data_IF_581797207889
#
_entry.id   IF_581797207889
#
_cell.length_a   1.000
_cell.length_b   1.000
_cell.length_c   1.000
_cell.angle_alpha   90.00
_cell.angle_beta   90.00
_cell.angle_gamma   90.00
#
_symmetry.space_group_name_H-M   'P 1'
#
loop_
_entity.id
_entity.type
_entity.pdbx_description
1 polymer ?
#
# COMPACT_ATOMS: atom_id res chain seq x y z
N UNK A 1 9.68 -15.25 -2.55
CA UNK A 1 10.85 -15.65 -1.27
C UNK A 1 10.59 -17.20 -1.52
N UNK A 2 11.64 -18.09 -0.82
CA UNK A 2 11.33 -19.05 -0.18
C UNK A 2 11.53 -18.94 1.78
N UNK A 3 10.18 -19.54 1.63
CA UNK A 3 9.51 -19.01 3.38
C UNK A 3 9.73 -20.10 4.17
N UNK A 4 9.99 -21.35 3.97
CA UNK A 4 10.31 -22.54 4.78
C UNK A 4 11.64 -23.23 4.71
N UNK A 5 12.39 -22.21 3.77
CA UNK A 5 13.91 -22.66 3.21
C UNK A 5 14.10 -24.30 2.61
N UNK A 6 12.99 -24.85 1.63
CA UNK A 6 13.29 -25.64 1.48
C UNK A 6 14.06 -25.48 -0.12
N UNK A 7 14.29 -24.48 -0.39
CA UNK A 7 14.79 -24.11 -2.19
C UNK A 7 14.42 -23.73 -2.92
N UNK A 8 12.69 -23.65 -2.68
CA UNK A 8 11.77 -23.14 -4.13
C UNK A 8 11.14 -21.72 -3.41
N UNK A 9 10.86 -20.93 -4.52
CA UNK A 9 10.27 -19.92 -4.23
C UNK A 9 8.87 -19.83 -4.04
N UNK A 10 7.86 -19.14 -2.93
CA UNK A 10 7.00 -19.52 -2.50
C UNK A 10 6.55 -17.43 -3.14
N UNK A 11 4.85 -17.79 -2.92
CA UNK A 11 4.17 -16.58 -2.96
C UNK A 11 3.44 -16.31 -1.61
N UNK A 12 4.03 -15.15 -1.13
CA UNK A 12 3.28 -14.64 -0.13
C UNK A 12 2.44 -13.20 -0.17
N UNK A 13 1.47 -13.66 0.43
CA UNK A 13 -0.10 -12.84 -0.21
C UNK A 13 -0.73 -12.45 1.15
N UNK A 14 -0.88 -10.97 1.34
CA UNK A 14 -1.73 -10.60 2.64
C UNK A 14 -3.00 -10.48 2.19
N UNK A 15 -3.98 -9.72 2.94
CA UNK A 15 -5.28 -9.27 2.22
C UNK A 15 -6.05 -8.44 2.40
N UNK A 16 -6.96 -8.43 1.43
CA UNK A 16 -7.95 -6.90 1.26
C UNK A 16 -8.89 -7.05 1.82
N UNK A 17 -9.81 -8.10 2.51
CA UNK A 17 -10.79 -8.51 2.96
C UNK A 17 -11.33 -7.25 3.96
N UNK A 18 -12.44 -6.93 4.13
CA UNK A 18 -12.76 -5.60 4.65
C UNK A 18 -13.80 -6.62 5.73
N UNK A 19 -13.59 -6.66 7.35
CA UNK A 19 -14.19 -6.52 8.58
C UNK A 19 -15.00 -8.06 8.86
N UNK A 20 -15.19 -8.90 9.54
CA UNK A 20 -15.83 -9.85 10.06
C UNK A 20 -15.87 -11.33 8.68
N UNK A 21 -15.28 -11.04 7.61
CA UNK A 21 -14.70 -11.98 6.69
C UNK A 21 -13.93 -12.84 7.29
N UNK A 22 -13.98 -14.56 6.93
CA UNK A 22 -12.51 -15.59 7.90
C UNK A 22 -11.58 -15.05 7.43
N UNK A 23 -11.53 -14.04 6.30
CA UNK A 23 -9.90 -13.63 5.57
C UNK A 23 -9.33 -12.77 6.10
N UNK A 24 -9.90 -11.86 6.81
CA UNK A 24 -9.73 -10.62 7.13
C UNK A 24 -8.52 -10.42 7.99
N UNK A 25 -7.49 -9.49 7.87
CA UNK A 25 -6.22 -9.53 7.92
C UNK A 25 -4.98 -10.96 7.80
N UNK A 26 -5.30 -11.91 7.71
CA UNK A 26 -4.84 -13.14 7.38
C UNK A 26 -3.65 -13.48 5.93
N UNK A 27 -3.00 -13.87 6.45
CA UNK A 27 -1.39 -13.80 5.53
C UNK A 27 -1.54 -15.36 5.22
N UNK A 28 -1.49 -15.63 3.33
CA UNK A 28 -1.31 -16.68 2.71
C UNK A 28 -0.06 -17.19 2.37
N UNK A 29 0.00 -18.20 2.29
CA UNK A 29 1.33 -18.88 1.25
C UNK A 29 0.87 -19.47 0.31
N UNK A 30 1.51 -19.93 -0.99
CA UNK A 30 1.93 -20.85 -2.03
C UNK A 30 2.74 -21.20 -2.03
N UNK A 31 2.91 -22.39 -1.86
CA UNK A 31 4.58 -22.98 -1.47
C UNK A 31 4.85 -23.87 -2.62
N UNK A 32 5.75 -23.11 -3.38
CA UNK A 32 6.73 -23.84 -4.71
C UNK A 32 6.75 -25.35 -4.45
N UNK A 33 6.63 -26.25 -5.51
CA UNK A 33 6.72 -27.18 -6.01
C UNK A 33 8.28 -27.20 -6.99
N UNK A 34 8.63 -28.48 -6.87
CA UNK A 34 9.60 -28.95 -8.26
C UNK A 34 9.19 -29.00 -9.51
N UNK A 35 7.91 -28.90 -9.92
CA UNK A 35 7.71 -28.80 -11.00
C UNK A 35 7.63 -27.00 -11.51
N UNK A 36 7.36 -26.42 -10.70
CA UNK A 36 7.58 -24.99 -11.09
C UNK A 36 5.98 -24.35 -10.50
N UNK A 37 5.34 -25.39 -10.38
CA UNK A 37 3.93 -25.15 -9.51
C UNK A 37 3.79 -25.01 -8.30
N UNK A 38 2.47 -24.49 -7.72
CA UNK A 38 2.64 -23.88 -6.22
C UNK A 38 1.56 -25.19 -5.67
N UNK A 39 1.48 -24.92 -4.22
CA UNK A 39 -0.02 -26.00 -3.68
C UNK A 39 -1.09 -24.94 -3.25
N UNK A 40 -1.92 -25.40 -2.77
CA UNK A 40 -3.16 -24.73 -2.60
C UNK A 40 -2.68 -24.19 -1.64
N UNK A 41 -3.36 -22.59 -1.49
CA UNK A 41 -2.90 -21.68 -0.90
C UNK A 41 -2.77 -21.99 0.81
N UNK A 42 -2.25 -21.70 1.73
CA UNK A 42 -2.35 -21.86 3.29
C UNK A 42 -2.39 -20.88 4.59
N UNK A 43 -2.40 -20.71 5.46
CA UNK A 43 -3.07 -19.33 6.14
C UNK A 43 -1.72 -19.81 7.07
N UNK A 44 -1.01 -18.30 6.94
CA UNK A 44 0.41 -18.43 7.70
C UNK A 44 0.05 -18.06 9.57
N UNK A 45 0.89 -19.28 9.59
CA UNK A 45 0.66 -19.61 11.31
C UNK A 45 1.19 -19.28 12.30
N UNK A 46 1.62 -18.73 13.22
CA UNK A 46 2.26 -18.59 14.56
C UNK A 46 2.81 -19.36 14.77
N UNK A 47 4.03 -19.60 15.70
CA UNK A 47 4.37 -20.93 16.71
C UNK A 47 3.92 -21.13 17.65
N UNK A 48 2.09 -20.73 17.90
CA UNK A 48 1.16 -21.42 18.85
C UNK A 48 0.24 -21.24 18.03
N UNK A 49 0.50 -21.86 16.74
CA UNK A 49 -0.40 -22.69 15.89
C UNK A 49 -1.99 -21.68 15.71
N UNK A 50 -2.08 -20.75 15.51
CA UNK A 50 -2.89 -20.04 15.27
C UNK A 50 -2.94 -19.08 14.37
N UNK A 51 -3.79 -17.91 13.21
CA UNK A 51 -3.32 -17.55 12.32
C UNK A 51 -2.62 -16.31 12.41
N UNK A 52 -1.38 -15.89 11.63
CA UNK A 52 -1.06 -15.16 12.34
C UNK A 52 -1.86 -13.71 11.85
N UNK A 53 -2.13 -12.46 12.41
CA UNK A 53 -2.65 -11.41 12.55
C UNK A 53 -2.41 -10.31 13.00
N UNK A 54 -2.66 -9.38 12.79
CA UNK A 54 -2.39 -7.73 13.55
C UNK A 54 -3.13 -7.71 14.25
N UNK A 55 -3.10 -7.85 15.95
CA UNK A 55 -4.49 -7.56 16.94
C UNK A 55 -5.15 -6.10 17.00
N UNK A 56 -6.73 -6.57 17.08
CA UNK A 56 -7.36 -5.70 16.78
C UNK A 56 -8.47 -5.66 17.88
N UNK A 57 -8.07 -4.23 18.90
CA UNK A 57 -8.54 -4.92 20.35
C UNK A 57 -10.05 -3.56 20.26
N UNK A 58 -10.37 -3.01 19.04
CA UNK A 58 -11.94 -2.40 18.73
C UNK A 58 -12.54 -3.62 17.85
N UNK A 59 -14.17 -3.42 18.57
CA UNK A 59 -15.31 -4.22 17.47
C UNK A 59 -14.81 -3.45 15.99
N UNK A 60 -15.47 -4.44 14.75
CA UNK A 60 -15.58 -3.82 13.50
C UNK A 60 -16.67 -2.31 13.12
N UNK A 61 -15.70 -1.35 12.91
CA UNK A 61 -16.88 -0.17 12.83
C UNK A 61 -16.40 1.02 14.15
N UNK A 62 -16.13 0.19 15.40
CA UNK A 62 -15.93 0.84 16.66
C UNK A 62 -14.46 1.31 17.26
N UNK A 63 -13.69 2.15 16.84
CA UNK A 63 -12.24 2.24 17.29
C UNK A 63 -11.59 2.11 15.89
N UNK A 64 -10.13 2.60 15.94
CA UNK A 64 -9.53 3.04 14.62
C UNK A 64 -8.26 1.68 14.42
N UNK A 65 -8.12 0.95 15.23
CA UNK A 65 -7.41 -0.10 15.11
C UNK A 65 -7.33 -0.91 14.24
N UNK A 66 -9.19 -1.61 13.63
CA UNK A 66 -9.61 -2.65 13.45
C UNK A 66 -9.00 -2.34 11.59
N UNK A 67 -9.01 -1.16 11.16
CA UNK A 67 -8.37 -0.93 9.87
C UNK A 67 -6.58 -1.55 9.39
N UNK A 68 -6.00 -1.43 10.52
CA UNK A 68 -4.77 -2.22 10.34
C UNK A 68 -4.63 -3.49 9.90
N UNK A 69 -6.22 -4.36 10.01
CA UNK A 69 -5.71 -5.57 9.18
C UNK A 69 -6.67 -5.25 7.34
N UNK A 70 -6.68 -4.81 7.14
CA UNK A 70 -7.13 -4.20 5.85
C UNK A 70 -5.95 -4.07 5.00
N UNK A 71 -6.22 -4.45 3.85
CA UNK A 71 -5.18 -4.43 2.88
C UNK A 71 -3.45 -4.53 3.55
N UNK A 72 -3.50 -5.55 4.48
CA UNK A 72 -2.05 -6.10 4.35
C UNK A 72 -1.01 -6.63 3.54
N UNK A 73 0.16 -5.81 3.65
CA UNK A 73 1.14 -6.48 2.81
C UNK A 73 2.12 -6.78 3.22
N UNK A 74 2.54 -8.04 3.46
CA UNK A 74 3.88 -8.28 3.90
C UNK A 74 4.91 -8.42 2.89
N UNK A 75 5.82 -7.92 3.18
CA UNK A 75 7.47 -8.49 2.66
C UNK A 75 8.02 -9.23 3.55
N UNK A 76 8.63 -10.31 3.02
CA UNK A 76 9.90 -11.23 3.81
C UNK A 76 11.23 -10.58 3.65
N UNK A 77 11.86 -10.57 4.89
CA UNK A 77 13.43 -9.90 4.60
C UNK A 77 14.14 -11.12 6.15
N UNK A 78 14.65 -11.16 5.98
CA UNK A 78 16.27 -11.50 7.65
C UNK A 78 16.25 -9.68 7.97
N UNK A 79 15.10 -8.97 8.67
CA UNK A 79 15.19 -8.08 9.26
C UNK A 79 16.15 -7.69 10.24
N UNK A 80 16.85 -8.26 11.18
CA UNK A 80 18.04 -8.64 12.02
C UNK A 80 18.76 -9.22 12.23
N UNK A 81 18.66 -9.95 10.85
CA UNK A 81 20.14 -10.61 10.45
C UNK A 81 20.53 -11.75 11.32
N UNK A 82 19.35 -12.31 11.79
CA UNK A 82 19.47 -13.39 12.64
C UNK A 82 19.59 -14.67 11.77
N UNK A 83 19.65 -15.31 10.30
CA UNK A 83 19.52 -15.66 9.67
C UNK A 83 18.16 -16.55 9.34
N UNK A 84 16.61 -16.12 10.08
CA UNK A 84 15.74 -16.35 9.61
C UNK A 84 14.89 -14.63 9.12
N UNK A 85 13.65 -15.70 8.02
CA UNK A 85 13.14 -14.14 7.47
C UNK A 85 12.05 -14.09 8.64
N UNK A 86 11.85 -12.55 8.66
CA UNK A 86 10.57 -12.40 9.22
C UNK A 86 9.46 -11.27 8.23
N UNK A 87 8.40 -10.92 8.67
CA UNK A 87 7.81 -10.07 7.82
C UNK A 87 7.30 -8.92 7.89
N UNK A 88 7.68 -7.85 7.76
CA UNK A 88 7.60 -6.80 7.36
C UNK A 88 6.00 -6.11 6.66
N UNK A 89 5.19 -6.07 7.62
CA UNK A 89 4.19 -5.85 6.92
C UNK A 89 2.95 -4.55 6.67
N UNK A 90 2.85 -4.29 5.74
CA UNK A 90 2.18 -2.31 5.47
C UNK A 90 0.84 -3.20 6.00
N UNK A 91 -0.11 -1.80 6.16
CA UNK A 91 -1.34 -1.53 6.52
C UNK A 91 -2.25 -0.42 5.81
N UNK A 92 -3.52 -0.81 5.74
CA UNK A 92 -3.93 0.16 5.26
C UNK A 92 -3.65 1.90 5.35
N UNK A 93 -4.29 2.03 7.01
CA UNK A 93 -3.91 3.34 7.54
C UNK A 93 -2.50 3.60 6.93
N UNK A 94 -1.07 2.44 6.50
CA UNK A 94 0.21 3.69 6.33
C UNK A 94 1.48 2.96 7.54
N UNK A 95 0.59 2.31 8.94
CA UNK A 95 1.58 1.69 9.82
C UNK A 95 2.55 0.30 9.06
N UNK A 96 3.68 0.02 9.96
CA UNK A 96 4.04 -1.02 9.57
C UNK A 96 4.00 -1.73 10.64
N UNK A 97 4.20 -3.22 10.41
CA UNK A 97 4.52 -4.29 11.56
C UNK A 97 5.27 -5.32 11.36
N UNK A 98 6.13 -5.92 12.33
CA UNK A 98 7.17 -6.32 12.35
C UNK A 98 6.57 -7.85 12.76
N UNK A 99 6.04 -9.17 12.46
CA UNK A 99 6.62 -10.48 12.66
C UNK A 99 8.45 -10.77 12.58
N UNK A 100 8.26 -11.39 13.84
CA UNK A 100 9.62 -11.78 14.25
C UNK A 100 9.85 -13.32 13.40
N UNK A 101 10.70 -13.70 12.96
CA UNK A 101 10.94 -15.52 12.29
C UNK A 101 11.71 -16.17 13.59
N UNK A 102 10.89 -17.23 12.92
CA UNK A 102 12.22 -18.28 13.79
C UNK A 102 12.65 -19.27 12.92
N UNK A 103 12.83 -18.76 11.25
CA UNK A 103 13.29 -19.96 10.58
C UNK A 103 11.92 -21.11 10.43
N UNK A 104 12.24 -21.67 9.11
CA UNK A 104 11.46 -22.52 8.52
C UNK A 104 10.03 -22.25 8.02
N UNK A 105 9.56 -20.78 7.69
CA UNK A 105 8.01 -20.54 7.87
C UNK A 105 7.49 -20.13 8.72
N UNK A 106 8.33 -19.86 10.10
CA UNK A 106 7.59 -20.02 11.36
C UNK A 106 7.94 -18.81 12.21
N UNK A 107 6.88 -18.27 12.41
CA UNK A 107 6.49 -16.95 13.39
C UNK A 107 6.41 -16.22 14.44
N UNK A 108 6.73 -15.80 15.22
CA UNK A 108 6.26 -15.06 16.15
C UNK A 108 5.11 -14.92 16.66
N UNK A 109 4.39 -14.73 17.19
CA UNK A 109 2.17 -14.55 16.94
C UNK A 109 1.71 -13.17 17.06
N UNK A 110 3.28 -12.17 17.84
CA UNK A 110 2.75 -11.05 18.01
C UNK A 110 3.33 -10.67 17.46
N UNK A 111 3.07 -9.40 16.71
CA UNK A 111 3.95 -8.11 16.07
C UNK A 111 4.41 -7.26 16.75
N UNK A 112 5.34 -6.69 16.62
CA UNK A 112 5.97 -4.93 17.32
C UNK A 112 5.37 -4.33 15.73
N UNK A 113 5.14 -3.19 16.57
CA UNK A 113 4.72 -1.81 15.73
C UNK A 113 5.66 -1.06 15.56
N UNK A 114 6.05 -1.07 14.57
CA UNK A 114 7.47 -0.22 14.02
C UNK A 114 7.51 0.79 14.17
N UNK A 115 8.90 1.56 14.28
CA UNK A 115 8.51 2.64 14.99
C UNK A 115 9.71 3.58 14.43
N UNK A 116 9.58 5.21 14.09
CA UNK A 116 10.60 5.84 13.82
C UNK A 116 10.88 7.10 15.12
N UNK A 117 12.16 6.06 16.09
CA UNK A 117 11.72 7.14 17.37
C UNK A 117 10.96 6.83 18.01
N UNK A 118 10.19 7.76 18.92
CA UNK A 118 8.90 7.25 19.70
C UNK A 118 7.34 7.40 19.25
N UNK A 119 7.77 7.67 17.96
CA UNK A 119 6.41 7.53 16.85
C UNK A 119 6.36 6.64 15.87
N UNK A 120 5.13 6.03 15.60
CA UNK A 120 4.62 4.67 14.68
C UNK A 120 5.15 5.11 13.65
N UNK A 121 5.89 4.40 12.58
CA UNK A 121 6.36 4.59 11.54
C UNK A 121 5.19 4.54 10.57
N UNK A 122 5.54 5.61 10.07
CA UNK A 122 3.74 5.23 8.84
C UNK A 122 4.67 6.40 7.51
N UNK A 123 3.64 6.04 6.31
CA UNK A 123 3.70 6.56 5.17
C UNK A 123 3.06 7.64 4.91
N UNK A 124 3.18 8.67 4.41
CA UNK A 124 1.97 9.79 4.02
C UNK A 124 1.03 9.11 2.92
N UNK A 125 -0.21 9.29 3.34
CA UNK A 125 -1.47 8.47 2.37
C UNK A 125 -1.65 7.16 3.23
N UNK A 126 -2.16 6.14 2.35
CA UNK A 126 -2.60 4.99 2.87
C UNK A 126 -1.84 3.71 1.81
N UNK A 127 -2.30 2.18 1.75
CA UNK A 127 -1.75 1.20 1.64
C UNK A 127 -0.31 1.15 1.61
N UNK A 128 0.78 1.35 2.95
CA UNK A 128 2.10 1.23 3.07
C UNK A 128 2.42 -0.78 2.38
N UNK A 129 2.78 -0.41 1.11
CA UNK A 129 3.36 -1.35 0.71
C UNK A 129 4.99 -1.60 0.67
N UNK A 130 5.66 -2.31 1.71
CA UNK A 130 7.07 -2.39 2.29
C UNK A 130 7.62 -3.01 1.07
N UNK A 131 9.42 -2.55 0.60
CA UNK A 131 10.07 -3.13 0.27
C UNK A 131 11.83 -3.00 1.13
N UNK A 132 11.69 -3.49 1.23
CA UNK A 132 13.31 -4.11 2.24
C UNK A 132 14.43 -4.36 1.86
N UNK A 133 15.07 -3.06 1.68
CA UNK A 133 16.21 -3.51 1.32
C UNK A 133 17.54 -2.50 1.57
N UNK A 134 18.88 -2.38 1.64
CA UNK A 134 19.93 -2.11 1.80
C UNK A 134 20.07 -0.87 1.04
N UNK A 135 19.07 0.35 0.72
CA UNK A 135 18.85 1.47 -0.28
C UNK A 135 20.45 2.01 -0.44
N UNK A 136 21.04 2.33 0.70
CA UNK A 136 22.13 3.57 0.37
C UNK A 136 23.43 2.75 0.45
N UNK A 137 23.58 1.51 0.57
CA UNK A 137 24.63 0.45 0.76
C UNK A 137 25.62 0.73 1.76
N UNK A 138 24.79 1.66 2.69
CA UNK A 138 25.91 1.51 4.27
C UNK A 138 25.65 0.11 5.19
N UNK A 139 25.11 -1.23 4.45
CA UNK A 139 24.88 -2.15 5.19
C UNK A 139 23.98 -2.85 6.11
N UNK A 140 22.74 -1.42 6.45
CA UNK A 140 22.09 -2.36 6.91
C UNK A 140 20.69 -2.48 6.33
N UNK A 141 19.60 -2.83 6.35
CA UNK A 141 18.13 -2.73 5.93
C UNK A 141 17.44 -1.61 6.03
N UNK A 142 16.62 -0.98 4.93
CA UNK A 142 15.77 -0.03 4.94
C UNK A 142 14.24 -0.36 4.53
N UNK A 143 13.65 0.76 4.27
CA UNK A 143 12.25 0.32 4.10
C UNK A 143 11.88 1.50 2.95
N UNK A 144 11.42 1.17 1.71
CA UNK A 144 10.76 1.62 0.66
C UNK A 144 9.18 1.43 0.68
N UNK A 145 8.71 2.34 -0.09
CA UNK A 145 7.27 2.35 0.01
C UNK A 145 6.36 2.38 -1.18
N UNK A 146 5.18 2.62 -1.40
CA UNK A 146 4.78 3.42 -2.49
C UNK A 146 3.46 3.72 -1.56
N UNK A 147 2.65 4.57 -2.14
CA UNK A 147 1.45 4.76 -1.39
C UNK A 147 0.10 4.86 -2.07
N UNK A 148 -0.93 5.33 -1.78
CA UNK A 148 -2.06 5.50 -2.21
C UNK A 148 -1.98 6.95 -2.63
N UNK A 149 -1.22 7.95 -2.13
CA UNK A 149 -1.04 9.19 -2.85
C UNK A 149 -0.03 8.83 -3.85
N UNK A 150 0.63 7.98 -4.40
CA UNK A 150 1.65 8.23 -5.51
C UNK A 150 3.14 8.31 -5.11
N UNK A 151 3.97 8.67 -5.64
CA UNK A 151 5.23 8.30 -5.76
C UNK A 151 6.09 7.22 -4.81
N UNK A 152 7.36 7.77 -4.04
CA UNK A 152 8.12 6.40 -3.38
C UNK A 152 8.60 6.74 -2.12
N UNK A 153 8.32 6.36 -1.72
CA UNK A 153 8.63 6.97 0.66
C UNK A 153 9.87 6.16 0.76
N UNK A 154 11.17 6.43 1.82
CA UNK A 154 12.10 5.88 2.23
C UNK A 154 12.03 6.10 3.63
N UNK A 155 12.18 5.45 4.37
CA UNK A 155 12.79 4.97 5.70
C UNK A 155 14.05 4.74 5.88
N UNK A 156 15.05 5.63 6.36
CA UNK A 156 16.05 5.27 6.28
C UNK A 156 16.92 4.65 7.41
N UNK A 157 17.27 3.15 7.74
CA UNK A 157 17.67 3.08 8.80
C UNK A 157 19.12 3.97 9.16
N UNK A 158 19.51 4.32 10.18
CA UNK A 158 20.83 4.61 10.50
C UNK A 158 21.32 4.04 11.69
N UNK A 159 21.60 2.59 12.06
CA UNK A 159 21.94 2.22 13.21
C UNK A 159 23.33 1.65 12.31
N UNK A 160 23.67 1.10 11.37
CA UNK A 160 24.36 0.19 11.02
C UNK A 160 24.57 -0.85 10.87
N UNK A 161 25.99 -1.77 10.63
CA UNK A 161 25.25 -3.13 10.32
C UNK A 161 25.71 -3.65 11.59
N UNK A 162 24.80 -4.78 11.56
CA UNK A 162 24.61 -5.57 12.83
C UNK A 162 24.59 -5.21 14.17
N UNK A 163 23.74 -3.49 14.07
CA UNK A 163 23.46 -3.33 15.20
C UNK A 163 21.49 -3.22 15.10
N UNK A 164 20.69 -2.89 16.54
CA UNK A 164 19.19 -3.01 16.09
C UNK A 164 18.95 -2.09 15.10
N UNK A 165 17.64 -1.96 14.61
CA UNK A 165 17.19 -0.69 13.65
C UNK A 165 16.77 0.20 14.33
N UNK A 166 17.69 1.48 13.67
CA UNK A 166 16.89 2.77 13.85
C UNK A 166 16.66 3.43 12.72
N UNK A 167 15.32 3.41 12.59
CA UNK A 167 14.59 3.64 11.07
C UNK A 167 14.56 5.28 11.61
N UNK A 168 14.42 6.37 10.32
CA UNK A 168 14.36 7.47 10.62
C UNK A 168 12.71 7.19 10.44
N UNK A 169 11.87 8.86 10.10
CA UNK A 169 10.77 8.87 9.28
C UNK A 169 11.02 8.66 7.75
N UNK A 170 9.75 7.84 7.50
CA UNK A 170 9.33 8.13 5.82
C UNK A 170 9.70 9.61 5.39
N UNK A 171 10.42 9.80 4.08
CA UNK A 171 10.41 11.23 3.57
C UNK A 171 10.83 10.60 2.12
N UNK A 172 10.16 11.35 1.09
CA UNK A 172 9.78 11.62 -0.47
C UNK A 172 11.43 10.82 -1.01
N UNK A 173 11.09 10.01 -1.60
CA UNK A 173 12.30 9.71 -2.64
C UNK A 173 11.76 9.86 -4.20
N UNK A 174 11.15 9.34 -4.67
CA UNK A 174 10.10 10.09 -5.45
C UNK A 174 8.90 10.84 -5.56
N UNK A 175 8.77 12.07 -5.87
CA UNK A 175 7.21 12.47 -5.55
C UNK A 175 6.19 12.41 -6.80
N UNK A 176 4.83 12.32 -6.41
CA UNK A 176 3.80 11.76 -6.92
C UNK A 176 3.58 12.65 -7.58
N UNK A 177 2.92 12.10 -9.09
CA UNK A 177 2.27 12.94 -10.40
C UNK A 177 1.83 14.40 -9.88
N UNK A 178 0.89 14.91 -10.21
CA UNK A 178 -0.07 15.89 -10.39
C UNK A 178 -1.18 15.24 -9.77
N UNK A 179 -1.96 15.68 -9.03
CA UNK A 179 -3.20 15.49 -7.99
C UNK A 179 -4.36 15.18 -9.42
N UNK A 180 -5.01 13.86 -9.87
CA UNK A 180 -5.66 14.00 -10.42
C UNK A 180 -6.98 15.21 -10.31
N UNK A 181 -7.37 15.81 -11.41
CA UNK A 181 -8.44 17.04 -11.59
C UNK A 181 -9.56 16.67 -11.89
N UNK A 182 -10.70 16.07 -11.48
CA UNK A 182 -12.46 15.52 -12.10
C UNK A 182 -12.55 16.03 -12.70
N UNK A 183 -11.96 17.92 -12.72
CA UNK A 183 -12.84 19.48 -13.50
C UNK A 183 -11.85 19.36 -14.86
N UNK A 184 -11.30 18.50 -14.88
CA UNK A 184 -10.08 18.61 -16.19
C UNK A 184 -9.97 16.89 -17.28
N UNK A 185 -10.03 17.15 -18.51
CA UNK A 185 -9.09 16.23 -19.12
C UNK A 185 -7.81 15.85 -18.43
N UNK A 186 -7.73 14.64 -18.85
CA UNK A 186 -6.34 13.71 -18.56
C UNK A 186 -6.14 12.73 -19.41
N UNK A 187 -4.95 12.53 -20.15
CA UNK A 187 -4.85 12.23 -21.37
C UNK A 187 -3.35 11.12 -21.17
N UNK A 188 -2.85 10.08 -21.61
CA UNK A 188 -1.50 9.39 -21.24
C UNK A 188 -0.52 9.86 -21.72
N UNK A 189 -0.86 10.99 -22.65
CA UNK A 189 0.52 12.14 -23.00
C UNK A 189 0.57 13.22 -21.71
N UNK A 190 -0.62 13.38 -20.92
CA UNK A 190 -0.26 14.34 -19.80
C UNK A 190 0.46 13.79 -18.94
N UNK A 191 0.61 12.79 -18.20
CA UNK A 191 1.23 11.83 -17.32
C UNK A 191 2.79 12.05 -17.40
N UNK A 192 2.83 12.71 -16.29
CA UNK A 192 4.70 12.99 -16.27
C UNK A 192 5.01 12.30 -15.08
N UNK A 193 4.76 11.04 -14.33
CA UNK A 193 5.04 10.43 -13.16
C UNK A 193 4.04 9.47 -12.50
N UNK A 194 4.47 8.84 -11.49
CA UNK A 194 3.12 7.79 -10.87
C UNK A 194 2.38 8.58 -9.75
N UNK A 195 0.92 8.70 -10.30
CA UNK A 195 -0.02 9.29 -9.61
C UNK A 195 -0.67 8.40 -8.34
N UNK A 196 -1.13 7.60 -8.42
CA UNK A 196 -1.75 7.22 -7.11
C UNK A 196 -1.77 5.28 -7.11
N UNK A 197 -1.84 5.43 -6.24
CA UNK A 197 -1.51 3.49 -5.78
C UNK A 197 -0.49 2.79 -5.89
N UNK A 198 0.70 3.62 -5.72
CA UNK A 198 1.84 3.17 -6.23
C UNK A 198 2.56 1.44 -5.91
N UNK A 199 3.22 0.95 -6.25
CA UNK A 199 3.84 -0.54 -6.22
C UNK A 199 4.79 -0.22 -6.60
N UNK A 200 6.19 -1.01 -5.84
CA UNK A 200 7.52 -0.89 -6.00
C UNK A 200 8.23 -1.93 -6.54
N UNK A 201 8.91 -2.17 -6.76
CA UNK A 201 10.23 -3.07 -7.17
C UNK A 201 11.47 -2.37 -7.09
N UNK A 202 12.60 -2.95 -6.59
CA UNK A 202 13.70 -2.53 -6.39
C UNK A 202 14.76 -3.37 -7.11
N UNK A 203 15.59 -3.29 -7.90
CA UNK A 203 16.49 -4.15 -8.66
C UNK A 203 18.02 -3.37 -8.97
N UNK A 204 18.88 -3.76 -9.10
CA UNK A 204 19.61 -2.89 -10.61
C UNK A 204 19.28 -4.10 -11.55
N UNK A 205 18.41 -3.23 -12.49
CA UNK A 205 17.56 -3.19 -13.34
C UNK A 205 18.72 -3.58 -14.80
N UNK A 206 19.27 -2.49 -14.79
CA UNK A 206 20.56 -2.04 -16.08
C UNK A 206 21.96 -2.63 -15.89
N UNK A 207 22.19 -3.14 -14.95
CA UNK A 207 23.44 -4.08 -14.44
C UNK A 207 24.55 -3.13 -14.24
N UNK A 208 24.39 -2.08 -13.80
CA UNK A 208 25.75 -1.45 -13.54
C UNK A 208 26.08 -1.03 -12.19
N UNK A 209 25.42 -2.20 -11.46
CA UNK A 209 25.88 -2.40 -9.52
C UNK A 209 25.35 -1.57 -9.09
N UNK A 210 23.91 -0.51 -8.92
CA UNK A 210 23.09 0.45 -8.13
C UNK A 210 22.05 -0.11 -8.74
N UNK A 211 20.89 0.29 -7.13
CA UNK A 211 19.92 -0.02 -7.39
C UNK A 211 18.93 1.13 -7.91
N UNK A 212 17.71 0.50 -8.93
CA UNK A 212 17.01 1.33 -9.24
C UNK A 212 15.58 0.68 -9.18
N UNK A 213 14.56 1.62 -9.38
CA UNK A 213 13.06 1.30 -9.18
C UNK A 213 12.24 1.73 -10.05
N UNK A 214 11.69 0.29 -10.37
CA UNK A 214 10.54 0.07 -10.76
C UNK A 214 9.27 0.78 -10.18
N UNK A 215 8.29 0.99 -10.56
CA UNK A 215 7.33 1.90 -9.96
C UNK A 215 6.29 1.76 -10.63
N UNK A 216 4.76 0.81 -10.46
CA UNK A 216 3.61 0.77 -11.20
C UNK A 216 2.48 1.69 -10.38
N UNK A 217 1.91 2.17 -10.75
CA UNK A 217 0.90 3.28 -10.95
C UNK A 217 -0.67 2.89 -11.10
N UNK A 218 -1.87 3.43 -10.51
CA UNK A 218 -2.73 3.53 -11.25
C UNK A 218 -2.99 4.91 -11.64
N UNK A 219 -3.59 5.10 -12.86
CA UNK A 219 -4.12 6.83 -13.55
C UNK A 219 -5.38 6.63 -14.26
N UNK A 220 -6.11 7.25 -13.95
CA UNK A 220 -7.67 7.65 -14.20
C UNK A 220 -7.54 8.32 -15.35
N UNK A 221 -7.41 7.69 -16.94
CA UNK A 221 -7.59 9.09 -18.22
C UNK A 221 -8.75 9.24 -17.62
N UNK A 222 -9.34 10.46 -18.00
CA UNK A 222 -10.42 11.17 -18.11
C UNK A 222 -10.85 12.12 -19.32
N UNK A 223 -12.23 11.57 -19.83
CA UNK A 223 -12.40 12.61 -21.33
C UNK A 223 -13.81 13.13 -21.03
N UNK A 224 -14.39 13.85 -21.86
CA UNK A 224 -15.51 14.04 -21.80
C UNK A 224 -16.90 13.05 -22.53
N UNK A 225 -17.97 13.04 -21.44
CA UNK A 225 -19.10 12.24 -22.63
C UNK A 225 -19.14 12.42 -23.79
N UNK A 226 -19.61 10.97 -24.59
CA UNK A 226 -20.42 11.42 -25.72
C UNK A 226 -21.04 12.51 -26.33
N UNK A 227 -20.03 13.27 -27.05
CA UNK A 227 -21.33 14.52 -27.47
C UNK A 227 -21.19 15.52 -27.05
N UNK A 228 -20.11 15.64 -25.49
CA UNK A 228 -19.84 16.63 -24.89
C UNK A 228 -18.75 17.60 -25.20
N UNK A 229 -19.01 18.64 -25.52
CA UNK A 229 -17.94 19.60 -25.31
C UNK A 229 -17.29 19.64 -24.35
N UNK A 230 -15.73 20.27 -24.44
CA UNK A 230 -14.82 20.27 -23.26
C UNK A 230 -15.36 21.12 -22.59
N UNK A 231 -15.67 22.39 -23.02
CA UNK A 231 -16.06 23.59 -22.11
C UNK A 231 -17.39 22.93 -21.32
N UNK A 232 -18.49 22.34 -21.92
CA UNK A 232 -19.39 21.70 -20.88
C UNK A 232 -19.17 20.89 -19.88
N UNK A 233 -17.98 19.80 -20.30
CA UNK A 233 -17.05 18.88 -19.27
C UNK A 233 -16.85 19.56 -18.29
N UNK A 234 -15.50 20.61 -18.23
CA UNK A 234 -15.34 21.49 -17.76
C UNK A 234 -16.14 22.04 -16.49
N UNK A 235 -17.30 23.01 -17.10
CA UNK A 235 -18.41 23.28 -16.14
C UNK A 235 -19.01 22.35 -15.15
N UNK A 236 -19.15 21.38 -16.03
CA UNK A 236 -19.86 20.03 -14.92
C UNK A 236 -18.97 19.63 -13.91
N UNK A 237 -17.66 19.37 -14.75
CA UNK A 237 -16.68 18.87 -14.00
C UNK A 237 -16.08 19.85 -12.26
N UNK A 238 -16.28 21.14 -12.63
CA UNK A 238 -16.24 21.82 -11.74
C UNK A 238 -17.30 22.17 -10.33
N UNK A 239 -18.31 22.03 -11.00
CA UNK A 239 -19.53 22.05 -10.23
C UNK A 239 -19.99 20.96 -9.21
N UNK A 240 -19.26 20.05 -10.37
CA UNK A 240 -19.38 18.18 -9.31
C UNK A 240 -18.25 18.15 -8.27
N UNK A 241 -17.55 18.66 -9.06
CA UNK A 241 -16.12 18.78 -7.48
C UNK A 241 -16.53 19.48 -6.45
N UNK A 242 -16.94 21.11 -6.56
CA UNK A 242 -17.91 21.50 -5.64
C UNK A 242 -18.24 20.80 -4.29
N UNK A 243 -19.55 20.30 -5.07
CA UNK A 243 -20.42 19.69 -4.72
C UNK A 243 -20.06 18.60 -3.90
N UNK A 244 -19.29 17.53 -4.35
CA UNK A 244 -18.95 16.46 -4.01
C UNK A 244 -18.02 17.18 -3.00
N UNK A 245 -16.84 17.94 -2.40
CA UNK A 245 -16.03 18.81 -1.38
C UNK A 245 -17.08 18.87 -0.36
N UNK A 246 -17.87 20.14 -0.65
CA UNK A 246 -19.13 20.11 0.47
C UNK A 246 -19.82 18.83 1.22
N UNK A 247 -20.10 18.12 0.29
CA UNK A 247 -20.62 17.03 0.56
C UNK A 247 -19.86 16.31 2.30
N UNK A 248 -19.03 16.29 1.26
CA UNK A 248 -17.88 15.03 2.10
C UNK A 248 -17.54 16.21 3.46
N UNK A 249 -17.28 17.56 3.16
CA UNK A 249 -17.23 17.92 4.82
C UNK A 249 -18.18 18.20 5.93
N UNK A 250 -19.44 17.93 5.34
CA UNK A 250 -20.73 17.90 5.43
C UNK A 250 -20.74 16.55 6.60
N UNK A 251 -20.20 15.21 5.70
CA UNK A 251 -19.93 14.09 6.75
C UNK A 251 -19.13 14.03 7.30
N UNK A 252 -17.95 14.59 7.18
CA UNK A 252 -16.83 14.47 8.66
C UNK A 252 -16.98 15.02 9.41
N UNK A 253 -17.79 16.44 9.39
CA UNK A 253 -18.65 17.13 10.77
C UNK A 253 -19.75 16.70 11.13
N UNK A 254 -20.33 15.72 10.70
CA UNK A 254 -21.85 15.40 10.97
C UNK A 254 -21.89 15.15 12.20
N UNK A 255 -22.90 15.53 13.30
CA UNK A 255 -23.13 15.19 14.52
C UNK A 255 -23.57 14.19 14.59
N UNK A 256 -24.26 13.34 14.15
CA UNK A 256 -25.26 12.20 13.94
C UNK A 256 -25.15 11.21 13.03
N UNK A 257 -25.48 10.15 13.35
CA UNK A 257 -25.57 8.79 12.51
C UNK A 257 -26.28 8.91 10.99
N UNK A 258 -27.55 10.09 11.02
CA UNK A 258 -28.67 10.32 10.04
C UNK A 258 -27.66 11.39 8.89
N UNK A 259 -27.98 12.32 9.66
CA UNK A 259 -26.74 13.47 8.92
C UNK A 259 -25.33 12.59 7.77
N UNK A 260 -24.50 11.96 8.77
CA UNK A 260 -23.74 11.05 7.93
C UNK A 260 -23.94 10.28 6.91
N UNK A 261 -25.28 9.59 7.20
CA UNK A 261 -25.82 8.89 6.77
C UNK A 261 -26.33 9.25 4.91
N UNK A 262 -27.16 10.42 5.19
CA UNK A 262 -27.73 11.43 4.34
C UNK A 262 -26.42 11.53 3.15
N UNK A 263 -25.61 12.52 4.13
CA UNK A 263 -24.33 12.96 3.57
C UNK A 263 -23.56 11.53 2.48
N UNK A 264 -23.41 10.27 3.05
CA UNK A 264 -22.69 9.23 2.43
C UNK A 264 -23.88 8.57 1.04
N UNK A 265 -24.79 8.93 1.24
CA UNK A 265 -25.88 8.73 0.13
C UNK A 265 -26.02 9.01 -1.07
N UNK A 266 -25.42 10.97 -0.56
CA UNK A 266 -25.04 11.84 -1.62
C UNK A 266 -24.04 11.70 -2.19
N UNK A 267 -22.84 11.31 -1.61
CA UNK A 267 -21.81 11.03 -2.56
C UNK A 267 -21.44 9.75 -3.29
N UNK A 268 -22.72 8.92 -3.00
CA UNK A 268 -23.00 7.60 -4.21
C UNK A 268 -23.41 8.20 -5.38
N UNK A 269 -24.47 9.31 -5.13
CA UNK A 269 -25.57 9.61 -5.95
C UNK A 269 -24.63 10.66 -7.03
N UNK A 270 -24.01 11.17 -6.53
CA UNK A 270 -22.56 11.89 -7.49
C UNK A 270 -22.00 11.67 -8.00
N UNK A 271 -21.59 10.34 -7.55
CA UNK A 271 -20.43 9.22 -8.40
C UNK A 271 -21.27 8.77 -9.79
N UNK A 272 -22.25 8.51 -9.39
CA UNK A 272 -23.13 8.34 -10.28
C UNK A 272 -23.65 9.19 -11.78
N UNK A 273 -24.21 10.48 -11.23
CA UNK A 273 -24.00 11.43 -11.91
C UNK A 273 -22.80 11.73 -13.31
N UNK A 274 -21.53 11.79 -12.36
CA UNK A 274 -20.72 11.87 -12.96
C UNK A 274 -20.70 11.17 -14.14
N UNK A 275 -20.72 9.98 -14.36
CA UNK A 275 -21.03 9.70 -15.88
C UNK A 275 -21.93 9.67 -16.53
N UNK A 276 -22.74 10.59 -16.19
CA UNK A 276 -23.48 11.12 -17.98
C UNK A 276 -22.41 12.06 -18.14
N UNK A 277 -21.38 13.01 -17.61
CA UNK A 277 -20.54 13.87 -18.61
C UNK A 277 -19.58 13.19 -18.43
N UNK A 278 -19.07 12.47 -17.97
CA UNK A 278 -17.79 11.88 -17.82
C UNK A 278 -17.20 10.35 -17.86
N UNK A 279 -16.45 9.98 -18.99
CA UNK A 279 -15.26 8.67 -19.06
C UNK A 279 -14.44 8.61 -18.60
N UNK A 280 -14.30 7.80 -17.33
CA UNK A 280 -13.08 7.30 -16.39
C UNK A 280 -12.55 5.89 -17.09
N UNK A 281 -11.14 5.73 -17.62
CA UNK A 281 -10.52 5.04 -18.22
C UNK A 281 -9.57 4.44 -17.25
N UNK A 282 -9.35 3.63 -16.47
CA UNK A 282 -8.48 3.10 -15.50
C UNK A 282 -7.25 2.15 -16.31
N UNK A 283 -6.12 2.92 -16.13
CA UNK A 283 -4.85 2.36 -16.60
C UNK A 283 -3.96 2.36 -15.64
N UNK A 284 -2.63 1.59 -15.90
CA UNK A 284 -1.71 2.46 -15.23
C UNK A 284 -0.21 2.01 -15.94
N UNK A 285 1.08 2.68 -15.95
CA UNK A 285 2.57 2.84 -16.01
C UNK A 285 2.95 2.24 -15.31
N UNK A 286 4.35 1.51 -15.70
CA UNK A 286 5.71 1.26 -15.53
C UNK A 286 6.76 2.38 -15.49
N UNK A 287 6.96 3.14 -13.80
CA UNK A 287 7.93 3.83 -14.32
C UNK A 287 9.39 2.89 -13.81
N UNK A 288 10.42 3.54 -15.23
CA UNK A 288 11.92 3.00 -14.46
C UNK A 288 12.26 4.54 -13.71
N UNK A 289 13.25 4.44 -12.73
CA UNK A 289 13.97 5.13 -12.08
C UNK A 289 15.58 4.94 -11.66
N UNK A 290 16.07 5.08 -13.05
CA UNK A 290 17.95 4.47 -12.68
C UNK A 290 18.48 5.64 -11.87
N UNK A 291 19.48 4.70 -11.04
CA UNK A 291 19.98 5.51 -9.87
C UNK A 291 21.24 5.50 -10.65
N UNK A 292 21.37 7.05 -10.58
CA UNK A 292 22.71 7.46 -11.28
C UNK A 292 24.40 7.76 -10.33
#
# INVERSE_FOLDING_TARGET
VDIDGDGRRDILSGSYSRMSNDMAGLFQVLYGKTDGTFRKAEVLKGTDGEPLIIPVHSKPGKGEDWINNICTRPFAADWDRDGHLDLVVGTFPGKLYLFRGQGSGKFFPRPEEMKAGDQPLMIEGHHGDPFVIDWDNDGDLDILSGSSEGGVQWAENRAGPGKPPRLGPFRKLIEHGPRVDYGSILRDADIKGPLTDTRIWVDDVNGDGKLDILVGDMVPLISPADGLSEAEFKKRGDDWTKERERTSETMRVAKDDQERTKARRRIQELYQERTKFMKEERTGFIWLYLRK
#
